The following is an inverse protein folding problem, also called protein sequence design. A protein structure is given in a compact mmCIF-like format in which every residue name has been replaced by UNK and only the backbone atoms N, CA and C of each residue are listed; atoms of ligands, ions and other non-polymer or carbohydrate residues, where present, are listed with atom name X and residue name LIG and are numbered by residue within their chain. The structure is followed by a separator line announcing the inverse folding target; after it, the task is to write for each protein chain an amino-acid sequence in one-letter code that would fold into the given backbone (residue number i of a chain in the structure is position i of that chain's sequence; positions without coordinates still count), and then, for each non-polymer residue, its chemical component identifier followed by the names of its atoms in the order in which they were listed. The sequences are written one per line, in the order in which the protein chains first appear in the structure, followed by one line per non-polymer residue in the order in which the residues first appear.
data_IF_630718088607
#
_entry.id   IF_630718088607
#
_cell.length_a   1.000
_cell.length_b   1.000
_cell.length_c   1.000
_cell.angle_alpha   90.00
_cell.angle_beta   90.00
_cell.angle_gamma   90.00
#
_symmetry.space_group_name_H-M   'P 1'
#
loop_
_entity.id
_entity.type
_entity.pdbx_description
1 polymer ?
#
# COMPACT_ATOMS: atom_id res chain seq x y z
N UNK A 1 31.51 -8.34 48.81
CA UNK A 1 30.43 -9.40 49.03
C UNK A 1 28.90 -8.45 47.78
N UNK A 2 28.65 -7.10 49.07
CA UNK A 2 27.39 -6.41 48.25
C UNK A 2 28.27 -5.43 47.53
N UNK A 3 29.29 -5.26 46.76
CA UNK A 3 29.81 -4.63 45.25
C UNK A 3 29.40 -5.69 44.23
N UNK A 4 29.62 -6.83 44.66
CA UNK A 4 29.16 -7.85 43.33
C UNK A 4 28.18 -8.10 42.52
N UNK A 5 27.05 -7.90 44.04
CA UNK A 5 25.66 -7.77 44.05
C UNK A 5 24.94 -6.75 42.43
N UNK A 6 25.44 -5.82 43.34
CA UNK A 6 24.82 -4.40 41.94
C UNK A 6 25.19 -4.89 40.93
N UNK A 7 26.50 -5.13 40.79
CA UNK A 7 26.98 -5.62 39.33
C UNK A 7 26.26 -6.79 38.53
N UNK A 8 26.27 -7.67 39.13
CA UNK A 8 25.32 -9.03 38.60
C UNK A 8 24.08 -8.29 38.22
N UNK A 9 23.17 -7.56 39.34
CA UNK A 9 22.43 -7.33 38.60
C UNK A 9 22.00 -6.35 37.61
N UNK A 10 23.07 -5.77 37.52
CA UNK A 10 23.20 -4.58 36.44
C UNK A 10 23.34 -5.44 34.78
N UNK A 11 24.10 -6.36 35.30
CA UNK A 11 24.29 -7.53 33.84
C UNK A 11 23.64 -8.12 33.78
N UNK A 12 22.89 -8.26 34.40
CA UNK A 12 21.72 -9.26 34.07
C UNK A 12 19.93 -8.48 33.41
N UNK A 13 19.99 -7.06 33.70
CA UNK A 13 19.41 -6.09 33.26
C UNK A 13 19.41 -5.76 31.59
N UNK A 14 20.61 -5.87 31.75
CA UNK A 14 21.40 -5.11 30.31
C UNK A 14 21.13 -6.70 29.37
N UNK A 15 21.32 -7.67 29.81
CA UNK A 15 20.69 -8.72 29.25
C UNK A 15 19.61 -9.64 28.73
N UNK A 16 18.54 -8.84 29.37
CA UNK A 16 17.28 -8.70 29.14
C UNK A 16 17.01 -7.64 28.14
N UNK A 17 17.24 -6.32 28.54
CA UNK A 17 16.93 -5.51 27.77
C UNK A 17 17.40 -5.92 26.19
N UNK A 18 18.55 -6.14 25.75
CA UNK A 18 19.05 -6.90 24.69
C UNK A 18 18.39 -7.81 24.01
N UNK A 19 17.89 -8.81 24.77
CA UNK A 19 16.87 -10.25 24.23
C UNK A 19 15.47 -9.69 23.65
N UNK A 20 15.18 -8.04 25.01
CA UNK A 20 13.83 -7.97 24.29
C UNK A 20 13.61 -6.87 23.12
N UNK A 21 14.95 -6.08 22.80
CA UNK A 21 15.26 -5.47 21.84
C UNK A 21 15.57 -6.45 20.08
N UNK A 22 16.22 -7.84 21.00
CA UNK A 22 16.54 -8.79 19.42
C UNK A 22 14.92 -9.27 19.01
N UNK A 23 14.09 -9.67 20.13
CA UNK A 23 12.68 -9.99 20.01
C UNK A 23 11.55 -8.87 19.15
N UNK A 24 11.95 -7.83 19.64
CA UNK A 24 11.03 -7.02 19.30
C UNK A 24 11.66 -6.47 17.44
N UNK A 25 13.21 -6.69 17.43
CA UNK A 25 13.57 -6.40 15.70
C UNK A 25 12.90 -8.12 14.97
N UNK A 26 12.56 -8.99 15.80
CA UNK A 26 11.91 -9.83 15.25
C UNK A 26 10.55 -10.02 14.45
N UNK A 27 10.03 -9.08 16.03
CA UNK A 27 8.54 -9.50 15.70
C UNK A 27 8.07 -7.79 15.32
N UNK A 28 9.52 -6.92 14.40
CA UNK A 28 9.24 -5.58 13.56
C UNK A 28 9.25 -6.31 12.26
N UNK A 29 9.86 -7.80 11.76
CA UNK A 29 9.62 -8.29 10.36
C UNK A 29 8.26 -8.58 10.36
N UNK A 30 7.04 -9.27 10.61
CA UNK A 30 5.69 -9.34 11.02
C UNK A 30 5.01 -8.02 10.71
N UNK A 31 5.21 -6.87 11.97
CA UNK A 31 4.53 -5.93 11.69
C UNK A 31 4.67 -5.05 10.31
N UNK A 32 5.61 -4.84 10.01
CA UNK A 32 5.85 -3.91 9.01
C UNK A 32 5.43 -4.05 7.78
N UNK A 33 4.64 -5.28 8.07
CA UNK A 33 3.24 -5.62 6.87
C UNK A 33 2.22 -4.63 6.86
N UNK A 34 1.73 -4.58 8.19
CA UNK A 34 0.97 -3.47 8.50
C UNK A 34 1.53 -2.24 7.89
N UNK A 35 2.54 -2.19 7.48
CA UNK A 35 2.98 -0.80 7.44
C UNK A 35 3.07 -0.21 5.45
N UNK A 36 2.73 -1.16 4.55
CA UNK A 36 2.25 -1.02 3.25
C UNK A 36 1.04 -0.35 3.28
N UNK A 37 -0.19 -1.23 3.30
CA UNK A 37 -1.63 -0.85 3.63
C UNK A 37 -2.20 -0.13 4.65
N UNK A 38 -0.85 0.27 5.92
CA UNK A 38 -1.37 1.46 6.52
C UNK A 38 -0.82 2.84 6.21
N UNK A 39 0.19 2.71 5.45
CA UNK A 39 0.78 4.09 4.63
C UNK A 39 0.02 4.52 3.71
N UNK A 40 -0.18 3.57 2.82
CA UNK A 40 -1.99 3.76 1.86
C UNK A 40 -3.04 4.70 2.98
N UNK A 41 -3.23 3.74 4.05
CA UNK A 41 -4.78 4.11 4.66
C UNK A 41 -4.32 6.06 5.18
N UNK A 42 -3.11 5.77 5.40
CA UNK A 42 -2.93 7.00 6.30
C UNK A 42 -2.93 8.62 4.91
N UNK A 43 -2.45 7.97 4.34
CA UNK A 43 -1.96 9.33 3.10
C UNK A 43 -2.45 9.21 1.97
N UNK A 44 -3.78 8.14 1.60
CA UNK A 44 -4.78 7.92 0.35
C UNK A 44 -5.68 7.64 1.25
N UNK A 45 -6.42 7.93 2.05
CA UNK A 45 -7.67 7.18 2.42
C UNK A 45 -8.53 7.37 1.29
N UNK A 46 -9.10 8.09 0.24
CA UNK A 46 -9.76 7.94 -0.47
C UNK A 46 -9.52 6.37 -1.21
N UNK A 47 -8.94 5.70 -1.41
CA UNK A 47 -8.99 4.13 -1.59
C UNK A 47 -9.18 3.02 -0.56
N UNK A 48 -10.74 2.20 -0.96
CA UNK A 48 -11.23 2.07 -0.47
C UNK A 48 -10.80 0.87 0.41
N UNK A 49 -9.64 0.17 -0.19
CA UNK A 49 -9.35 -1.37 -0.28
C UNK A 49 -7.93 -0.95 -0.80
N UNK A 50 -7.00 -2.22 0.05
CA UNK A 50 -5.49 -1.76 -0.61
C UNK A 50 -5.45 -3.40 -0.20
N UNK A 51 -4.60 -4.07 -1.21
CA UNK A 51 -3.89 -5.43 -1.00
C UNK A 51 -2.81 -5.46 -1.62
N UNK A 52 -2.06 -5.63 -0.35
CA UNK A 52 -0.35 -5.81 -1.24
C UNK A 52 -0.16 -7.51 -1.21
N UNK A 53 0.34 -7.93 -1.94
CA UNK A 53 1.33 -8.87 -2.77
C UNK A 53 2.40 -8.85 -1.91
N UNK A 54 3.01 -9.35 -1.63
CA UNK A 54 4.67 -9.52 -1.11
C UNK A 54 5.29 -10.25 -1.96
N UNK A 55 4.77 -11.25 -2.74
CA UNK A 55 5.41 -12.57 -3.45
C UNK A 55 5.31 -11.82 -4.70
N UNK A 56 4.48 -11.14 -5.21
CA UNK A 56 4.13 -10.51 -6.74
C UNK A 56 5.22 -9.21 -6.38
N UNK A 57 5.19 -8.53 -5.57
CA UNK A 57 5.51 -7.02 -5.46
C UNK A 57 4.92 -5.69 -6.12
N UNK A 58 3.00 -6.24 -5.88
CA UNK A 58 2.27 -5.82 -6.55
C UNK A 58 1.34 -5.01 -5.10
N UNK A 59 0.67 -3.74 -5.22
CA UNK A 59 -0.12 -3.41 -4.42
C UNK A 59 -1.31 -2.88 -5.26
N UNK A 60 -2.58 -3.57 -5.10
CA UNK A 60 -3.94 -3.32 -5.69
C UNK A 60 -4.93 -2.18 -4.77
N UNK A 61 -5.19 -0.86 -5.26
CA UNK A 61 -5.87 0.17 -5.01
C UNK A 61 -7.36 -0.27 -5.58
N UNK A 62 -8.41 -0.02 -4.73
CA UNK A 62 -9.80 -0.07 -5.19
C UNK A 62 -10.50 1.32 -5.32
N UNK A 63 -10.88 1.40 -6.15
CA UNK A 63 -11.63 3.13 -6.31
C UNK A 63 -13.63 2.95 -6.85
N UNK A 64 -13.99 2.71 -6.10
CA UNK A 64 -15.33 2.45 -6.08
C UNK A 64 -16.25 3.62 -6.78
N UNK A 65 -16.94 3.18 -8.13
CA UNK A 65 -17.83 4.47 -8.63
C UNK A 65 -19.02 3.67 -8.07
N UNK A 66 -19.70 5.50 -8.94
CA UNK A 66 -21.44 5.15 -8.80
C UNK A 66 -21.82 4.45 -9.73
N UNK A 67 -21.28 4.72 -11.26
CA UNK A 67 -21.79 3.98 -12.43
C UNK A 67 -21.49 2.35 -12.43
N UNK A 68 -22.90 1.98 -13.18
CA UNK A 68 -22.86 1.02 -13.09
C UNK A 68 -21.85 0.10 -14.57
N UNK A 69 -21.15 -0.74 -14.61
CA UNK A 69 -20.72 -1.18 -15.73
C UNK A 69 -20.79 -1.04 -17.35
N UNK A 70 -22.39 -1.24 -17.48
CA UNK A 70 -22.76 -0.78 -18.64
C UNK A 70 -22.64 0.62 -18.93
N UNK A 71 -23.01 1.61 -17.93
CA UNK A 71 -22.93 3.17 -18.04
C UNK A 71 -21.77 3.34 -18.18
N UNK A 72 -20.46 2.61 -17.56
CA UNK A 72 -19.19 2.79 -17.53
C UNK A 72 -18.92 2.14 -19.07
N UNK A 73 -19.07 1.75 -19.67
CA UNK A 73 -19.18 1.16 -21.40
C UNK A 73 -19.73 2.38 -21.95
N UNK A 74 -20.92 2.40 -21.55
CA UNK A 74 -21.33 3.67 -22.03
C UNK A 74 -20.48 5.32 -22.61
N UNK A 75 -20.47 5.65 -21.18
CA UNK A 75 -20.54 7.03 -21.28
C UNK A 75 -18.77 7.54 -20.17
N UNK A 76 -18.07 6.09 -20.26
CA UNK A 76 -16.68 6.58 -19.12
C UNK A 76 -15.91 6.91 -20.25
N UNK A 77 -15.29 7.14 -21.40
CA UNK A 77 -14.64 8.43 -22.01
C UNK A 77 -15.12 9.51 -21.63
N UNK A 78 -16.34 9.46 -21.54
CA UNK A 78 -16.84 10.89 -21.58
C UNK A 78 -16.53 11.49 -19.95
N UNK A 79 -16.68 10.32 -18.94
CA UNK A 79 -16.84 11.15 -17.58
C UNK A 79 -15.17 10.65 -17.09
N UNK A 80 -14.33 9.84 -17.56
CA UNK A 80 -12.74 9.70 -17.44
C UNK A 80 -11.70 10.61 -18.33
N UNK A 81 -12.39 11.96 -18.88
CA UNK A 81 -11.26 12.66 -19.84
C UNK A 81 -11.15 14.03 -18.44
N UNK A 82 -9.66 14.68 -18.99
CA UNK A 82 -9.24 15.99 -18.44
C UNK A 82 -8.52 15.65 -17.12
N UNK A 83 -8.94 16.25 -16.45
CA UNK A 83 -8.63 16.02 -14.78
C UNK A 83 -8.93 14.74 -14.08
N UNK A 84 -9.85 14.04 -14.68
CA UNK A 84 -10.25 13.02 -14.36
C UNK A 84 -9.31 11.67 -15.47
N UNK A 85 -8.67 12.11 -16.49
CA UNK A 85 -8.32 11.40 -17.20
C UNK A 85 -7.69 10.22 -16.60
N UNK A 86 -7.73 8.87 -17.29
CA UNK A 86 -7.17 7.71 -16.99
C UNK A 86 -5.03 7.90 -17.09
N UNK A 87 -5.09 9.13 -17.90
CA UNK A 87 -3.38 9.14 -17.76
C UNK A 87 -2.90 9.82 -16.18
N UNK A 88 -3.83 10.62 -15.74
CA UNK A 88 -3.54 11.48 -14.80
C UNK A 88 -3.05 10.58 -13.82
N UNK A 89 -4.21 9.31 -13.64
CA UNK A 89 -3.95 8.61 -12.07
C UNK A 89 -2.62 7.69 -12.36
N UNK A 90 -2.19 7.78 -13.76
CA UNK A 90 -0.66 7.72 -13.59
C UNK A 90 0.33 8.01 -12.99
N UNK A 91 0.00 9.30 -12.38
CA UNK A 91 1.08 10.25 -12.20
C UNK A 91 1.14 9.99 -10.36
N UNK A 92 -0.20 9.64 -9.95
CA UNK A 92 -0.91 9.23 -8.96
C UNK A 92 -0.16 7.74 -8.44
N UNK A 93 -0.66 6.97 -9.34
CA UNK A 93 -0.35 5.65 -8.62
C UNK A 93 1.02 5.30 -8.67
N UNK A 94 2.20 6.17 -9.38
CA UNK A 94 3.18 6.21 -9.59
C UNK A 94 3.87 7.10 -8.15
N UNK A 95 3.40 8.14 -7.68
CA UNK A 95 3.76 8.96 -6.28
C UNK A 95 3.74 7.90 -5.24
N UNK A 96 2.26 6.94 -5.25
CA UNK A 96 1.99 6.16 -4.45
C UNK A 96 3.32 5.15 -4.56
N UNK A 97 3.50 4.79 -5.36
CA UNK A 97 4.39 3.52 -5.58
C UNK A 97 5.77 3.96 -4.91
N UNK A 98 6.13 5.26 -5.20
CA UNK A 98 7.22 5.73 -4.94
C UNK A 98 7.32 5.93 -3.10
N UNK A 99 6.54 6.97 -2.95
CA UNK A 99 6.22 6.67 -1.22
C UNK A 99 6.37 5.59 -0.37
N UNK A 100 5.57 4.86 -1.16
CA UNK A 100 5.18 3.77 0.06
C UNK A 100 6.58 2.69 -0.17
N UNK A 101 7.39 2.47 -1.19
CA UNK A 101 8.48 1.91 -1.75
C UNK A 101 10.14 2.75 -0.55
N UNK A 102 9.86 4.51 -0.46
CA UNK A 102 10.20 5.33 0.50
C UNK A 102 10.48 4.27 2.09
N UNK A 103 8.94 4.58 2.24
CA UNK A 103 8.35 5.07 3.83
C UNK A 103 8.93 2.51 4.22
N UNK A 104 8.26 1.73 3.43
CA UNK A 104 8.52 0.28 4.03
C UNK A 104 9.91 0.26 3.45
N UNK A 105 10.77 0.67 3.13
CA UNK A 105 12.03 0.43 2.71
C UNK A 105 12.13 -0.78 1.35
N UNK A 106 11.06 -0.71 0.63
CA UNK A 106 10.90 -1.42 -0.63
C UNK A 106 11.56 -1.23 -2.07
N UNK A 107 12.33 -2.33 -2.63
CA UNK A 107 13.25 -1.75 -3.88
C UNK A 107 12.07 -1.50 -5.09
N UNK A 108 11.31 -2.17 -5.38
CA UNK A 108 10.20 -2.27 -6.33
C UNK A 108 8.88 -2.44 -5.89
N UNK A 109 7.85 -2.10 -6.50
CA UNK A 109 6.60 -1.94 -6.20
C UNK A 109 5.73 -1.53 -7.52
N UNK A 110 4.63 -2.43 -7.93
CA UNK A 110 3.81 -1.78 -8.78
C UNK A 110 2.65 -1.71 -7.91
N UNK A 111 2.48 -0.70 -8.31
CA UNK A 111 0.58 -0.29 -8.01
C UNK A 111 -0.14 0.01 -9.03
N UNK A 112 -1.12 -0.67 -8.56
CA UNK A 112 -2.47 -0.74 -9.56
C UNK A 112 -3.60 0.00 -8.74
N UNK A 113 -4.46 1.07 -9.29
CA UNK A 113 -5.59 1.13 -9.23
C UNK A 113 -6.52 0.80 -10.14
N UNK A 114 -7.96 0.03 -9.29
CA UNK A 114 -8.52 -0.67 -9.99
C UNK A 114 -9.80 0.27 -10.12
N UNK A 115 -10.29 0.65 -11.03
CA UNK A 115 -11.82 1.30 -10.68
C UNK A 115 -12.98 0.11 -10.78
N UNK A 116 -13.89 0.05 -9.93
CA UNK A 116 -14.84 -1.07 -9.46
C UNK A 116 -16.17 -0.24 -9.72
N UNK A 117 -17.19 -0.84 -10.50
CA UNK A 117 -18.64 0.00 -10.74
C UNK A 117 -19.44 -0.20 -9.43
N UNK A 118 -20.38 0.01 -9.58
CA UNK A 118 -21.39 -0.02 -8.65
C UNK A 118 -22.04 -1.68 -8.35
N UNK A 119 -21.61 -2.33 -9.73
CA UNK A 119 -22.29 -3.60 -9.82
C UNK A 119 -20.90 -4.41 -9.89
N UNK A 120 -20.01 -4.38 -9.03
CA UNK A 120 -18.59 -4.69 -8.81
C UNK A 120 -17.82 -5.54 -9.92
N UNK A 121 -18.10 -4.27 -11.16
CA UNK A 121 -16.97 -5.13 -12.19
C UNK A 121 -16.14 -4.18 -12.26
N UNK A 122 -14.78 -4.97 -12.59
CA UNK A 122 -13.90 -3.64 -12.78
C UNK A 122 -14.12 -2.86 -14.52
N UNK A 123 -13.77 -1.49 -13.97
CA UNK A 123 -14.32 -0.65 -15.26
C UNK A 123 -12.88 0.06 -15.96
N UNK A 124 -12.02 0.10 -15.00
CA UNK A 124 -10.69 0.58 -15.44
C UNK A 124 -9.30 0.13 -14.47
N UNK A 125 -8.71 0.11 -15.16
CA UNK A 125 -6.94 -0.03 -14.46
C UNK A 125 -6.08 0.83 -15.03
N UNK A 126 -5.20 1.19 -13.83
CA UNK A 126 -3.62 1.88 -14.17
C UNK A 126 -3.13 1.84 -13.28
N UNK A 127 -1.92 1.40 -13.83
CA UNK A 127 -0.23 0.72 -13.05
C UNK A 127 0.50 1.92 -13.21
N UNK A 128 1.35 1.70 -12.64
CA UNK A 128 2.91 2.06 -12.25
C UNK A 128 3.78 2.18 -13.14
N UNK A 129 3.60 0.71 -13.89
CA UNK A 129 4.37 0.42 -14.82
C UNK A 129 4.19 0.83 -16.23
N UNK A 130 3.22 2.01 -16.41
CA UNK A 130 2.39 2.46 -17.37
C UNK A 130 0.94 1.54 -18.40
N UNK A 131 0.67 0.60 -17.89
CA UNK A 131 -0.45 -0.62 -18.35
C UNK A 131 -1.71 0.65 -17.71
N UNK A 132 -2.50 0.62 -18.96
CA UNK A 132 -3.94 1.18 -18.57
C UNK A 132 -4.92 0.93 -19.72
N UNK A 133 -6.01 0.27 -19.01
CA UNK A 133 -7.16 -0.58 -19.57
C UNK A 133 -8.31 0.39 -19.28
N UNK A 134 -9.28 -0.24 -19.98
CA UNK A 134 -10.65 0.76 -19.66
C UNK A 134 -11.88 -0.06 -20.34
N UNK A 135 -12.65 -0.52 -19.62
CA UNK A 135 -14.61 -1.05 -20.67
C UNK A 135 -14.58 -0.11 -21.68
N UNK A 136 -14.54 0.95 -21.80
CA UNK A 136 -15.00 1.91 -22.86
C UNK A 136 -14.13 1.97 -24.02
N UNK A 137 -13.10 1.08 -24.02
CA UNK A 137 -12.15 1.47 -25.27
C UNK A 137 -12.54 0.00 -25.93
#
# INVERSE_FOLDING_TARGET
LLEALPVRSVSCFLAIVLAAFLLCACGAKDEPRTSVESVVQENWPQFSDAEYDETAGTLRLTQESTMTYASAQKFGGEVYKDDLSLESYLDIVGVISYDVRSACGLQELTVTLEGVSSDGQTIYTVSSDGTITSCWE
#
